data_IF_269453540631
#
_entry.id   IF_269453540631
#
_cell.length_a   1.000
_cell.length_b   1.000
_cell.length_c   1.000
_cell.angle_alpha   90.00
_cell.angle_beta   90.00
_cell.angle_gamma   90.00
#
_symmetry.space_group_name_H-M   'P 1'
#
loop_
_entity.id
_entity.type
_entity.pdbx_description
1 polymer ?
#
# COMPACT_ATOMS: atom_id res chain seq x y z
N UNK A 1 -19.18 6.37 2.93
CA UNK A 1 -18.18 5.60 4.08
C UNK A 1 -17.71 6.25 4.89
N UNK A 2 -18.19 6.76 5.95
CA UNK A 2 -17.26 7.42 6.74
C UNK A 2 -16.06 6.63 7.52
N UNK A 3 -14.54 6.41 7.35
CA UNK A 3 -14.23 5.90 8.45
C UNK A 3 -12.84 6.53 9.58
N UNK A 4 -13.37 6.39 10.59
CA UNK A 4 -12.63 6.85 11.97
C UNK A 4 -11.67 5.65 12.50
N UNK A 5 -12.45 4.92 12.55
CA UNK A 5 -11.72 3.58 13.09
C UNK A 5 -10.59 2.80 12.36
N UNK A 6 -10.07 1.61 12.28
CA UNK A 6 -9.45 1.47 11.89
C UNK A 6 -9.36 -0.46 10.91
N UNK A 7 -9.50 -0.22 9.62
CA UNK A 7 -9.54 -1.83 9.46
C UNK A 7 -8.35 -2.15 8.52
N UNK A 8 -7.58 -3.40 9.03
CA UNK A 8 -6.54 -4.15 8.91
C UNK A 8 -6.58 -5.47 8.26
N UNK A 9 -6.15 -5.87 7.31
CA UNK A 9 -5.72 -6.90 6.86
C UNK A 9 -3.70 -7.27 7.37
N UNK A 10 -3.62 -6.65 8.26
CA UNK A 10 -2.07 -6.65 8.58
C UNK A 10 -1.64 -8.17 8.80
N UNK A 11 -0.37 -8.78 8.03
CA UNK A 11 0.21 -9.78 8.15
C UNK A 11 0.68 -10.05 10.28
N UNK A 12 0.46 -11.29 10.90
CA UNK A 12 0.90 -11.34 11.92
C UNK A 12 2.24 -11.30 12.07
N UNK A 13 2.74 -10.35 13.34
CA UNK A 13 4.76 -10.78 13.44
C UNK A 13 4.65 -12.37 13.94
N UNK A 14 5.90 -12.65 13.38
CA UNK A 14 6.56 -13.98 13.64
C UNK A 14 6.96 -14.25 15.18
N UNK A 15 6.69 -15.31 15.56
CA UNK A 15 7.16 -15.61 17.26
C UNK A 15 8.45 -15.84 17.20
N UNK A 16 9.25 -15.34 18.73
CA UNK A 16 10.14 -15.62 18.65
C UNK A 16 10.50 -17.11 19.52
N UNK A 17 11.38 -17.61 19.46
CA UNK A 17 12.25 -18.66 19.77
C UNK A 17 13.15 -18.51 19.92
N UNK A 18 13.64 -18.39 21.17
CA UNK A 18 15.20 -18.03 21.81
C UNK A 18 15.37 -19.60 22.72
N UNK A 19 14.97 -20.10 23.18
CA UNK A 19 15.36 -21.29 24.35
C UNK A 19 15.76 -22.36 23.44
N UNK A 20 15.89 -22.79 22.14
CA UNK A 20 16.20 -24.28 21.89
C UNK A 20 16.40 -24.90 20.33
N UNK A 21 17.78 -24.11 20.54
CA UNK A 21 18.45 -24.44 19.12
C UNK A 21 17.29 -24.34 17.88
N UNK A 22 16.19 -23.20 17.99
CA UNK A 22 15.23 -23.32 16.47
C UNK A 22 15.23 -22.44 15.97
N UNK A 23 14.53 -22.08 15.03
CA UNK A 23 14.50 -20.43 14.18
C UNK A 23 13.22 -19.76 14.55
N UNK A 24 13.45 -18.82 14.29
CA UNK A 24 11.80 -17.55 14.66
C UNK A 24 11.16 -17.89 13.53
N UNK A 25 9.37 -17.52 13.59
CA UNK A 25 8.90 -18.10 12.61
C UNK A 25 8.86 -16.52 11.92
N UNK A 26 8.75 -16.84 10.61
CA UNK A 26 8.59 -15.25 9.88
C UNK A 26 7.30 -14.75 9.88
N UNK A 27 7.82 -13.27 9.84
CA UNK A 27 6.39 -11.93 9.56
C UNK A 27 5.46 -12.53 8.46
N UNK A 28 3.73 -12.98 8.36
CA UNK A 28 2.82 -12.95 7.63
C UNK A 28 2.86 -12.19 6.57
N UNK A 29 2.38 -12.55 5.27
CA UNK A 29 2.35 -11.21 4.65
C UNK A 29 0.92 -10.54 4.35
N UNK A 30 0.92 -9.17 4.41
CA UNK A 30 -0.45 -8.42 4.01
C UNK A 30 -1.36 -8.89 3.40
N UNK A 31 -2.58 -8.68 3.22
CA UNK A 31 -3.89 -9.20 3.15
C UNK A 31 -4.04 -8.18 1.77
N UNK A 32 -5.22 -8.51 1.41
CA UNK A 32 -5.88 -7.43 0.15
C UNK A 32 -6.78 -6.90 0.86
N UNK A 33 -7.50 -5.44 0.39
CA UNK A 33 -8.33 -4.83 0.80
C UNK A 33 -9.15 -4.12 -0.22
N UNK A 34 -9.93 -4.23 -0.75
CA UNK A 34 -11.24 -2.97 -1.76
C UNK A 34 -12.06 -2.33 -0.78
N UNK A 35 -12.01 -1.62 -1.15
CA UNK A 35 -13.04 -0.65 -0.79
C UNK A 35 -13.75 0.21 -1.63
N UNK A 36 -15.14 0.32 -1.72
CA UNK A 36 -15.55 0.14 -2.90
C UNK A 36 -17.01 1.16 -2.35
N UNK A 37 -16.79 2.62 -2.83
CA UNK A 37 -18.01 3.59 -1.75
C UNK A 37 -18.06 4.37 -3.10
N UNK A 38 -19.25 5.25 -2.34
CA UNK A 38 -19.68 6.40 -3.74
C UNK A 38 -18.92 7.82 -3.22
N UNK A 39 -18.70 7.57 -1.57
CA UNK A 39 -17.87 8.71 -0.88
C UNK A 39 -16.75 8.11 0.35
N UNK A 40 -16.26 8.23 0.36
CA UNK A 40 -14.69 8.12 1.28
C UNK A 40 -14.22 9.14 2.23
N UNK A 41 -14.92 9.09 3.52
CA UNK A 41 -14.26 10.43 4.17
C UNK A 41 -13.65 9.85 5.53
N UNK A 42 -13.11 10.68 6.48
CA UNK A 42 -12.80 10.18 8.17
C UNK A 42 -11.22 10.34 8.04
N UNK A 43 -10.71 9.97 9.33
CA UNK A 43 -9.07 9.94 10.01
C UNK A 43 -8.68 8.55 9.99
N UNK A 44 -9.75 7.39 9.89
CA UNK A 44 -9.40 6.66 10.07
C UNK A 44 -8.29 5.28 9.56
N UNK A 45 -7.68 4.49 9.83
CA UNK A 45 -6.63 3.73 9.11
C UNK A 45 -7.07 2.51 7.92
N UNK A 46 -6.30 2.79 7.30
CA UNK A 46 -6.59 1.03 6.24
C UNK A 46 -5.33 0.63 6.39
N UNK A 47 -5.29 -0.41 6.76
CA UNK A 47 -3.61 -1.55 6.57
C UNK A 47 -3.81 -2.81 6.34
N UNK A 48 -2.59 -2.91 4.82
CA UNK A 48 -2.30 -4.01 4.41
C UNK A 48 -0.61 -4.62 4.76
N UNK A 49 -0.45 -3.74 6.42
CA UNK A 49 1.05 -4.09 6.33
C UNK A 49 1.78 -5.67 6.31
N UNK A 50 2.80 -5.68 6.41
CA UNK A 50 3.16 -6.84 6.67
C UNK A 50 3.69 -7.50 7.68
N UNK A 51 3.51 -8.63 8.90
CA UNK A 51 4.16 -8.50 9.84
C UNK A 51 5.49 -8.58 10.41
N UNK A 52 5.65 -8.40 11.43
CA UNK A 52 7.49 -8.59 11.39
C UNK A 52 7.87 -9.45 11.83
N UNK A 53 9.31 -9.55 11.10
CA UNK A 53 10.08 -10.87 11.71
C UNK A 53 10.21 -11.00 13.34
N UNK A 54 11.15 -11.98 14.07
CA UNK A 54 11.19 -12.29 15.23
C UNK A 54 12.52 -12.67 15.76
N UNK A 55 12.90 -12.96 16.82
CA UNK A 55 14.02 -13.22 17.58
C UNK A 55 14.42 -14.60 17.04
N UNK A 56 15.26 -15.17 17.04
CA UNK A 56 15.24 -16.41 16.90
C UNK A 56 17.00 -17.35 18.01
N UNK A 57 16.95 -18.47 17.72
CA UNK A 57 18.05 -18.81 18.73
C UNK A 57 19.51 -18.34 17.78
N UNK A 58 20.59 -17.89 18.82
CA UNK A 58 21.72 -17.75 17.92
C UNK A 58 21.11 -16.39 16.40
N UNK A 59 21.86 -17.00 16.00
CA UNK A 59 21.45 -16.28 14.47
C UNK A 59 20.28 -17.06 13.39
N UNK A 60 19.32 -17.59 14.07
CA UNK A 60 17.99 -18.33 13.55
C UNK A 60 17.02 -17.14 13.86
N UNK A 61 17.28 -15.56 13.09
CA UNK A 61 16.42 -14.54 13.62
C UNK A 61 15.15 -14.80 12.57
N UNK A 62 14.11 -13.85 12.18
CA UNK A 62 13.04 -14.12 10.86
C UNK A 62 13.14 -12.83 10.32
N UNK A 63 12.74 -12.99 9.04
CA UNK A 63 12.44 -11.27 8.28
C UNK A 63 10.71 -11.21 8.05
N UNK A 64 10.84 -9.93 8.42
CA UNK A 64 9.10 -9.56 8.23
C UNK A 64 8.27 -10.10 6.78
N UNK A 65 6.98 -10.03 6.61
CA UNK A 65 6.24 -10.74 5.64
C UNK A 65 6.11 -9.26 4.84
N UNK A 66 6.06 -9.19 3.65
CA UNK A 66 5.32 -8.11 2.49
C UNK A 66 4.46 -7.42 2.88
N UNK A 67 4.49 -6.66 1.97
CA UNK A 67 3.05 -5.61 2.27
C UNK A 67 1.68 -6.37 1.19
N UNK A 68 0.80 -6.06 1.44
CA UNK A 68 -0.60 -6.80 1.10
C UNK A 68 -0.85 -5.16 -0.23
N UNK A 69 -2.43 -5.41 -0.59
CA UNK A 69 -2.55 -4.58 -1.70
C UNK A 69 -3.66 -3.68 -1.33
N UNK A 70 -4.08 -2.66 -1.39
CA UNK A 70 -4.95 -1.55 -1.01
C UNK A 70 -5.46 -1.54 -2.25
N UNK A 71 -6.99 -1.48 -2.84
CA UNK A 71 -7.77 -1.00 -3.85
C UNK A 71 -8.76 0.02 -3.24
N UNK A 72 -8.61 1.36 -3.59
CA UNK A 72 -10.33 2.20 -3.29
C UNK A 72 -10.47 2.51 -4.36
N UNK A 73 -12.14 2.53 -4.58
CA UNK A 73 -12.66 3.18 -4.95
C UNK A 73 -13.67 4.20 -4.70
N UNK A 74 -13.54 5.65 -4.88
CA UNK A 74 -14.27 6.31 -3.80
C UNK A 74 -15.00 7.09 -5.35
N UNK A 75 -15.83 7.21 -5.64
CA UNK A 75 -16.53 8.03 -6.79
C UNK A 75 -16.75 9.08 -6.36
N UNK A 76 -16.32 9.68 -5.62
CA UNK A 76 -16.98 11.27 -5.25
C UNK A 76 -17.02 12.03 -6.20
N UNK A 77 -17.72 13.10 -6.93
CA UNK A 77 -17.09 13.64 -7.85
C UNK A 77 -16.63 14.82 -7.85
N UNK A 78 -16.79 16.07 -6.51
CA UNK A 78 -16.10 17.11 -6.11
C UNK A 78 -16.34 17.84 -5.08
N UNK A 79 -15.20 17.79 -4.13
CA UNK A 79 -15.24 18.98 -2.77
C UNK A 79 -15.94 18.61 -1.55
N UNK A 80 -16.43 16.93 -1.55
CA UNK A 80 -16.84 17.03 0.01
C UNK A 80 -15.84 16.20 1.00
N UNK A 81 -15.14 16.74 1.89
CA UNK A 81 -14.13 15.90 2.64
C UNK A 81 -13.22 14.60 2.02
N UNK A 82 -12.35 14.52 1.42
CA UNK A 82 -11.45 13.56 1.14
C UNK A 82 -11.12 13.07 2.54
N UNK A 83 -10.76 11.87 2.15
CA UNK A 83 -9.93 10.77 3.55
C UNK A 83 -9.17 11.21 3.58
N UNK A 84 -8.61 11.73 4.75
CA UNK A 84 -7.19 12.14 4.99
C UNK A 84 -6.56 11.46 6.16
N UNK A 85 -7.43 10.34 6.32
CA UNK A 85 -6.69 8.72 7.74
C UNK A 85 -5.48 8.66 6.52
N UNK A 86 -5.08 7.26 7.22
CA UNK A 86 -3.45 6.46 6.80
C UNK A 86 -3.90 5.60 6.03
N UNK A 87 -3.29 5.26 4.78
CA UNK A 87 -3.46 4.55 3.82
C UNK A 87 -2.11 3.40 3.57
N UNK A 88 -1.73 2.08 3.94
CA UNK A 88 -0.73 1.54 4.42
C UNK A 88 -0.83 0.18 4.13
N UNK A 89 0.86 -0.07 2.92
CA UNK A 89 0.45 -1.47 2.97
C UNK A 89 2.00 -1.93 2.66
N UNK A 90 3.16 -1.75 3.61
CA UNK A 90 4.43 -1.62 4.15
C UNK A 90 4.79 -3.38 4.25
N UNK A 91 5.60 -3.52 4.08
CA UNK A 91 6.84 -4.53 4.24
C UNK A 91 6.82 -4.56 5.83
N UNK A 92 6.37 -5.54 6.69
CA UNK A 92 6.94 -5.91 8.09
C UNK A 92 8.77 -5.69 8.26
N UNK A 93 9.00 -5.14 9.38
CA UNK A 93 10.18 -5.23 10.11
C UNK A 93 11.35 -6.40 9.91
N UNK A 94 12.13 -6.25 9.38
CA UNK A 94 13.18 -7.74 9.84
C UNK A 94 13.59 -7.54 11.08
N UNK A 95 14.00 -8.50 11.76
CA UNK A 95 14.46 -9.14 12.94
C UNK A 95 15.90 -9.25 13.04
N UNK A 96 16.63 -8.48 13.70
CA UNK A 96 18.24 -8.79 13.60
C UNK A 96 19.02 -7.81 12.79
N UNK A 97 20.21 -7.96 12.51
CA UNK A 97 21.41 -7.24 11.73
C UNK A 97 21.14 -7.72 9.80
N UNK A 98 20.59 -9.24 9.83
CA UNK A 98 20.80 -10.11 8.50
C UNK A 98 19.41 -10.11 8.08
N UNK A 99 19.33 -9.44 7.16
CA UNK A 99 17.93 -9.23 6.63
C UNK A 99 17.55 -8.51 5.32
N UNK A 100 17.14 -8.98 4.12
CA UNK A 100 16.98 -8.56 2.82
C UNK A 100 14.97 -8.10 3.64
N UNK A 101 14.63 -6.92 3.95
CA UNK A 101 13.19 -6.54 4.12
C UNK A 101 12.08 -7.34 3.05
N UNK A 102 11.25 -7.41 3.38
CA UNK A 102 9.84 -8.55 1.90
C UNK A 102 9.83 -6.93 1.10
N UNK A 103 9.60 -6.83 -0.15
CA UNK A 103 8.94 -5.81 -0.72
C UNK A 103 7.40 -5.08 0.17
N UNK A 104 7.29 -3.67 -0.16
CA UNK A 104 6.41 -2.93 -0.07
C UNK A 104 5.12 -3.48 -0.50
N UNK A 105 4.07 -3.55 -0.36
CA UNK A 105 3.13 -3.93 -1.01
C UNK A 105 2.39 -2.09 -1.78
N UNK A 106 1.27 -2.44 -2.76
CA UNK A 106 0.55 -1.14 -3.17
C UNK A 106 -0.87 -0.74 -2.75
N UNK A 107 -1.14 0.42 -2.76
CA UNK A 107 -2.10 0.81 -2.84
C UNK A 107 -2.47 1.43 -4.12
N UNK A 108 -4.13 1.59 -4.35
CA UNK A 108 -4.12 1.98 -5.45
C UNK A 108 -5.46 2.97 -5.53
N UNK A 109 -5.55 4.27 -5.78
CA UNK A 109 -6.51 4.55 -5.80
C UNK A 109 -7.03 5.51 -7.43
N UNK A 110 -8.85 5.37 -7.50
CA UNK A 110 -9.76 5.26 -7.80
C UNK A 110 -10.42 6.74 -7.72
N UNK A 111 -9.53 7.66 -8.11
CA UNK A 111 -10.01 9.47 -7.33
C UNK A 111 -11.01 10.07 -8.74
N UNK A 112 -12.16 10.76 -8.02
CA UNK A 112 -13.41 11.14 -8.91
C UNK A 112 -13.69 10.04 -9.93
N UNK A 113 -14.68 10.60 -11.10
CA UNK A 113 -15.24 10.23 -11.85
C UNK A 113 -15.03 10.65 -12.87
N UNK A 114 -14.41 9.81 -13.73
CA UNK A 114 -14.33 10.30 -15.14
C UNK A 114 -16.20 10.20 -15.87
N UNK A 115 -16.15 11.45 -17.06
CA UNK A 115 -17.46 11.65 -17.42
C UNK A 115 -17.65 9.79 -18.67
N UNK A 116 -18.92 9.72 -18.56
CA UNK A 116 -19.10 8.54 -19.84
C UNK A 116 -18.53 8.85 -21.21
N UNK A 117 -18.36 9.64 -21.67
CA UNK A 117 -17.51 10.10 -22.84
C UNK A 117 -16.13 9.83 -22.74
N UNK A 118 -15.56 10.21 -21.58
CA UNK A 118 -14.22 10.05 -21.84
C UNK A 118 -13.67 8.71 -20.91
N UNK A 119 -14.55 8.03 -20.10
CA UNK A 119 -14.22 6.59 -20.13
C UNK A 119 -14.98 5.76 -20.99
N UNK A 120 -15.82 5.58 -22.39
CA UNK A 120 -15.88 5.21 -23.14
C UNK A 120 -14.84 5.71 -24.69
N UNK A 121 -13.66 6.32 -24.63
CA UNK A 121 -12.78 6.64 -25.03
C UNK A 121 -11.56 5.43 -24.90
N UNK A 122 -11.41 5.03 -23.29
CA UNK A 122 -10.65 4.73 -22.71
C UNK A 122 -10.99 3.08 -23.05
N UNK A 123 -12.37 2.85 -23.03
CA UNK A 123 -13.04 1.97 -22.68
C UNK A 123 -12.66 0.57 -21.87
N UNK A 124 -11.98 -0.56 -21.83
CA UNK A 124 -11.47 -1.59 -20.91
C UNK A 124 -10.65 -1.00 -20.01
N UNK A 125 -9.87 -0.11 -20.42
CA UNK A 125 -8.59 0.65 -19.92
C UNK A 125 -9.48 1.61 -18.86
N UNK A 126 -10.63 1.88 -18.64
CA UNK A 126 -11.43 2.45 -17.45
C UNK A 126 -12.74 2.14 -17.20
N UNK A 127 -12.89 0.43 -17.05
CA UNK A 127 -13.91 -0.02 -16.45
C UNK A 127 -14.57 0.61 -15.35
N UNK A 128 -14.14 1.32 -14.71
CA UNK A 128 -14.32 2.02 -13.27
C UNK A 128 -14.43 3.13 -13.38
N UNK A 129 -14.40 3.94 -14.14
CA UNK A 129 -14.48 5.15 -14.51
C UNK A 129 -14.25 6.29 -13.80
N UNK A 130 -12.46 6.05 -13.43
CA UNK A 130 -11.39 6.56 -12.19
C UNK A 130 -11.80 7.80 -12.92
N UNK A 131 -11.47 9.34 -12.53
CA UNK A 131 -10.84 10.51 -12.69
C UNK A 131 -9.62 10.51 -12.76
N UNK A 132 -8.98 9.92 -11.68
CA UNK A 132 -7.60 9.94 -11.70
C UNK A 132 -7.12 8.61 -11.09
N UNK A 133 -6.05 7.22 -11.68
CA UNK A 133 -5.86 6.22 -11.14
C UNK A 133 -4.77 6.44 -10.82
N UNK A 134 -4.18 6.89 -9.49
CA UNK A 134 -2.92 7.15 -8.50
C UNK A 134 -2.59 5.89 -8.08
N UNK A 135 -1.29 5.14 -8.03
CA UNK A 135 -0.45 4.22 -7.30
C UNK A 135 0.66 4.56 -6.87
N UNK A 136 0.32 4.10 -5.54
CA UNK A 136 1.21 4.37 -4.38
C UNK A 136 2.20 3.30 -3.75
N UNK A 137 3.40 3.33 -3.85
CA UNK A 137 4.58 2.34 -3.16
C UNK A 137 4.96 3.09 -2.04
N UNK A 138 4.82 3.02 -1.17
CA UNK A 138 5.54 3.28 -0.17
C UNK A 138 5.85 2.30 1.30
N UNK A 139 7.44 1.81 1.50
CA UNK A 139 7.82 1.26 2.72
C UNK A 139 8.19 1.95 3.86
N UNK A 140 8.15 3.33 3.87
CA UNK A 140 8.23 4.28 4.78
C UNK A 140 9.79 4.52 5.30
N UNK A 141 10.50 4.37 3.83
CA UNK A 141 12.00 4.73 4.05
C UNK A 141 12.61 3.36 4.64
N UNK A 142 11.64 2.09 4.59
CA UNK A 142 12.46 1.05 5.00
C UNK A 142 13.84 0.31 4.05
N UNK A 143 14.65 1.36 3.54
CA UNK A 143 15.43 0.53 2.72
C UNK A 143 16.76 -0.42 3.02
N UNK A 144 16.04 -1.64 2.87
CA UNK A 144 17.08 -2.22 3.08
C UNK A 144 16.69 -4.21 2.24
N UNK A 145 16.06 -3.62 0.81
CA UNK A 145 15.63 -4.86 0.55
C UNK A 145 16.11 -5.25 -1.40
N UNK A 146 16.92 -5.91 -1.55
CA UNK A 146 17.12 -6.32 -3.30
C UNK A 146 15.29 -6.91 -3.79
N UNK A 147 14.43 -7.14 -2.81
CA UNK A 147 13.09 -7.37 -3.37
C UNK A 147 12.47 -5.92 -4.12
N UNK A 148 12.05 -5.87 -5.14
CA UNK A 148 11.03 -4.81 -5.65
C UNK A 148 9.70 -5.21 -5.63
N UNK A 149 8.95 -3.78 -5.03
CA UNK A 149 7.30 -4.40 -5.37
C UNK A 149 6.98 -4.69 -6.59
N UNK A 150 6.03 -5.45 -7.21
CA UNK A 150 5.89 -5.85 -8.68
C UNK A 150 4.11 -5.97 -8.91
N UNK A 151 4.11 -5.24 -10.21
CA UNK A 151 2.81 -5.08 -10.64
C UNK A 151 3.01 -5.90 -11.68
N UNK A 152 1.79 -7.30 -11.43
CA UNK A 152 1.56 -7.70 -12.07
C UNK A 152 0.37 -8.01 -13.20
N UNK A 153 0.45 -8.02 -14.14
CA UNK A 153 -0.58 -7.87 -15.30
C UNK A 153 -1.47 -9.20 -15.56
N UNK A 154 -2.06 -9.67 -15.25
CA UNK A 154 -3.15 -10.36 -15.90
C UNK A 154 -2.70 -10.84 -17.75
N UNK A 155 -2.51 -12.07 -18.20
CA UNK A 155 -2.26 -12.28 -19.08
C UNK A 155 -2.78 -12.05 -20.48
N UNK A 156 -4.29 -11.20 -20.53
CA UNK A 156 -5.11 -10.72 -20.95
C UNK A 156 -5.08 -8.91 -21.02
N UNK A 157 -4.24 -8.60 -20.21
CA UNK A 157 -4.03 -7.58 -20.17
C UNK A 157 -2.44 -6.98 -20.29
N UNK A 158 -2.46 -6.20 -21.72
CA UNK A 158 -1.12 -5.80 -21.88
C UNK A 158 -0.61 -4.31 -21.86
N UNK A 159 -1.49 -3.30 -21.34
CA UNK A 159 -1.44 -2.31 -21.07
C UNK A 159 -2.11 -1.75 -19.71
N UNK A 160 -1.54 -1.33 -18.73
CA UNK A 160 -1.95 -0.47 -17.63
C UNK A 160 -1.98 0.99 -17.57
N UNK A 161 -2.60 1.98 -17.53
CA UNK A 161 -2.37 3.34 -17.66
C UNK A 161 -2.71 3.55 -15.91
N UNK A 162 -1.61 4.45 -15.12
CA UNK A 162 -1.46 5.16 -14.35
C UNK A 162 -1.32 6.34 -14.39
N UNK A 163 -2.26 7.70 -14.08
CA UNK A 163 -2.41 8.71 -14.09
C UNK A 163 -1.15 9.58 -13.28
N UNK A 164 -0.62 9.05 -11.97
CA UNK A 164 0.16 9.13 -11.20
C UNK A 164 0.87 7.72 -10.34
N UNK A 165 1.77 8.06 -10.81
CA UNK A 165 2.99 6.95 -9.37
C UNK A 165 3.80 7.33 -8.38
N UNK A 166 3.13 7.48 -7.25
CA UNK A 166 4.01 7.93 -6.22
C UNK A 166 5.06 6.67 -5.46
N UNK A 167 6.10 6.93 -5.47
CA UNK A 167 7.01 6.20 -4.91
C UNK A 167 7.93 6.71 -3.55
N UNK A 168 8.35 5.80 -2.15
CA UNK A 168 8.01 6.14 -1.42
C UNK A 168 7.47 7.10 -0.52
N UNK A 169 8.02 7.46 1.12
CA UNK A 169 7.74 8.54 1.77
C UNK A 169 7.36 10.10 1.26
N UNK A 170 6.30 10.52 0.38
CA UNK A 170 5.60 11.12 -0.07
C UNK A 170 5.37 12.07 1.01
N UNK A 171 6.06 13.00 1.41
CA UNK A 171 5.50 14.30 1.96
C UNK A 171 5.86 15.33 0.49
N UNK A 172 4.46 15.14 -0.31
CA UNK A 172 4.26 15.97 -0.63
C UNK A 172 3.89 17.61 -0.17
N UNK A 173 4.98 18.03 -0.16
CA UNK A 173 5.29 19.46 -0.04
C UNK A 173 4.02 20.73 -1.19
N UNK A 174 2.93 20.21 -0.36
CA UNK A 174 1.96 21.25 -0.82
C UNK A 174 2.84 22.99 -0.42
N UNK A 175 3.36 23.77 -1.38
CA UNK A 175 3.84 25.02 -1.08
C UNK A 175 4.94 25.61 -0.56
N UNK A 176 6.11 25.46 -1.61
CA UNK A 176 6.67 26.33 -1.58
C UNK A 176 7.08 26.88 -3.13
N UNK A 177 5.90 27.75 -2.97
CA UNK A 177 6.22 29.07 -4.16
C UNK A 177 7.79 30.12 -3.46
N UNK A 178 8.75 29.55 -5.19
CA UNK A 178 9.83 30.06 -4.80
C UNK A 178 9.70 31.65 -5.19
N UNK A 179 9.66 32.33 -4.36
CA UNK A 179 9.70 34.35 -5.00
C UNK A 179 10.99 34.49 -4.44
N UNK A 180 11.77 35.27 -5.98
CA UNK A 180 12.64 35.86 -5.58
C UNK A 180 14.28 35.44 -6.11
N UNK A 181 14.92 35.85 -7.14
CA UNK A 181 14.99 36.97 -7.01
C UNK A 181 14.80 37.39 -8.52
#
# INVERSE_FOLDING_TARGET
MELNGTVSVDGQSGRAHTSSYSPASGGGAGGSLLVVASRLSGTGTLSADGGAGADGYGSDDSNGGSGGRIAIHAYETSRGVSFTGAVRARAGAAYGSWGAQAAAGTVYWCDGRASESEAALEGEANVHRCGVRRLELDNSDRVLTPYFTQLQLPAWRRLVEVDELHLGSGRTARGARAAGV
#
